data_IF_590367099893
#
_entry.id   IF_590367099893
#
_cell.length_a   1.000
_cell.length_b   1.000
_cell.length_c   1.000
_cell.angle_alpha   90.00
_cell.angle_beta   90.00
_cell.angle_gamma   90.00
#
_symmetry.space_group_name_H-M   'P 1'
#
loop_
_entity.id
_entity.type
_entity.pdbx_description
1 polymer ?
#
# COMPACT_ATOMS: atom_id res chain seq x y z
N UNK A 1 -23.39 17.47 -19.62
CA UNK A 1 -23.91 17.62 -17.82
C UNK A 1 -23.62 15.83 -17.62
N UNK A 2 -22.88 14.58 -18.53
CA UNK A 2 -22.77 13.34 -18.47
C UNK A 2 -21.97 13.04 -17.80
N UNK A 3 -20.24 13.73 -17.50
CA UNK A 3 -19.26 13.05 -17.40
C UNK A 3 -18.81 12.55 -16.10
N UNK A 4 -19.80 13.36 -14.61
CA UNK A 4 -19.71 12.35 -13.43
C UNK A 4 -20.02 11.90 -12.91
N UNK A 5 -21.45 11.23 -13.46
CA UNK A 5 -21.90 9.49 -12.63
C UNK A 5 -21.30 9.00 -13.44
N UNK A 6 -20.44 8.20 -15.28
CA UNK A 6 -19.67 7.79 -15.43
C UNK A 6 -18.36 7.81 -14.36
N UNK A 7 -17.55 8.73 -14.14
CA UNK A 7 -16.55 8.84 -13.64
C UNK A 7 -16.73 8.00 -12.04
N UNK A 8 -17.70 8.48 -11.39
CA UNK A 8 -17.95 7.76 -9.57
C UNK A 8 -18.32 6.37 -9.41
N UNK A 9 -18.87 5.78 -10.96
CA UNK A 9 -19.34 4.55 -11.22
C UNK A 9 -17.96 3.54 -11.29
N UNK A 10 -16.80 3.91 -12.30
CA UNK A 10 -15.81 3.55 -12.49
C UNK A 10 -14.73 3.53 -11.16
N UNK A 11 -15.26 4.43 -10.52
CA UNK A 11 -14.35 4.12 -8.92
C UNK A 11 -14.38 3.17 -8.01
N UNK A 12 -15.42 2.55 -8.11
CA UNK A 12 -16.78 1.64 -7.41
C UNK A 12 -16.27 0.07 -7.84
N UNK A 13 -16.01 0.53 -8.95
CA UNK A 13 -15.46 -1.29 -9.90
C UNK A 13 -13.95 -1.32 -10.14
N UNK A 14 -13.30 -0.81 -10.29
CA UNK A 14 -11.79 -0.86 -10.37
C UNK A 14 -10.89 -0.29 -9.55
N UNK A 15 -10.20 -0.83 -8.48
CA UNK A 15 -9.67 0.32 -7.51
C UNK A 15 -8.41 0.51 -8.37
N UNK A 16 -7.28 0.37 -9.34
CA UNK A 16 -7.07 0.53 -10.31
C UNK A 16 -6.86 1.69 -11.42
N UNK A 17 -8.80 1.77 -11.03
CA UNK A 17 -9.36 3.51 -12.32
C UNK A 17 -8.51 4.60 -10.89
N UNK A 18 -8.46 4.77 -9.88
CA UNK A 18 -7.23 5.48 -9.82
C UNK A 18 -6.26 5.61 -10.23
N UNK A 19 -5.21 4.78 -10.30
CA UNK A 19 -4.34 4.58 -10.44
C UNK A 19 -3.83 4.74 -12.09
N UNK A 20 -4.60 4.31 -12.95
CA UNK A 20 -5.48 4.67 -14.13
C UNK A 20 -5.13 6.31 -14.83
N UNK A 21 -5.60 7.01 -13.43
CA UNK A 21 -5.42 8.75 -13.38
C UNK A 21 -4.46 8.90 -13.35
N UNK A 22 -3.36 8.20 -12.90
CA UNK A 22 -1.83 8.57 -13.04
C UNK A 22 -1.00 8.75 -13.50
N UNK A 23 -0.76 9.93 -14.05
CA UNK A 23 -0.09 10.60 -16.04
C UNK A 23 1.13 10.98 -15.45
N UNK A 24 2.51 9.74 -15.55
CA UNK A 24 3.75 9.98 -15.79
C UNK A 24 4.16 10.96 -16.81
N UNK A 25 3.89 12.72 -16.80
CA UNK A 25 4.35 13.44 -18.16
C UNK A 25 5.90 14.10 -17.58
N UNK A 26 6.43 13.31 -18.02
CA UNK A 26 7.91 14.08 -18.50
C UNK A 26 8.05 15.12 -19.58
N UNK A 27 8.14 16.05 -18.89
CA UNK A 27 8.12 17.26 -20.12
C UNK A 27 9.44 17.32 -21.50
N UNK A 28 9.28 18.07 -22.46
CA UNK A 28 10.05 17.58 -23.57
C UNK A 28 11.35 18.08 -23.02
N UNK A 29 11.41 19.50 -22.11
CA UNK A 29 12.31 20.47 -21.84
C UNK A 29 13.30 19.67 -20.36
N UNK A 30 14.38 20.18 -20.71
CA UNK A 30 14.90 19.29 -19.42
C UNK A 30 14.92 20.29 -18.16
N UNK A 31 15.27 19.69 -17.31
CA UNK A 31 15.03 20.84 -15.82
C UNK A 31 13.88 20.82 -15.49
N UNK A 32 12.68 20.60 -15.49
CA UNK A 32 11.21 20.44 -14.72
C UNK A 32 10.64 19.46 -15.24
N UNK A 33 11.18 18.63 -14.50
CA UNK A 33 10.13 17.01 -14.86
C UNK A 33 9.28 17.04 -13.78
N UNK A 34 8.12 16.53 -13.96
CA UNK A 34 7.03 16.24 -13.12
C UNK A 34 6.17 15.47 -13.14
N UNK A 35 5.92 14.75 -12.65
CA UNK A 35 4.66 13.86 -12.16
C UNK A 35 3.24 14.53 -11.66
N UNK A 36 2.50 14.35 -12.58
CA UNK A 36 1.45 14.73 -12.15
C UNK A 36 0.18 13.80 -11.67
N UNK A 37 -0.89 13.92 -11.00
CA UNK A 37 -1.88 12.78 -10.04
C UNK A 37 -3.31 13.80 -10.19
N UNK A 38 -4.36 13.08 -10.29
CA UNK A 38 -5.46 13.44 -10.06
C UNK A 38 -5.87 13.51 -8.71
N UNK A 39 -6.10 14.40 -7.54
CA UNK A 39 -6.73 14.45 -6.60
C UNK A 39 -8.50 13.53 -6.67
N UNK A 40 -8.84 13.02 -5.31
CA UNK A 40 -10.10 12.67 -5.14
C UNK A 40 -10.66 13.78 -4.79
N UNK A 41 -9.97 14.92 -4.48
CA UNK A 41 -11.30 16.55 -4.75
C UNK A 41 -11.45 16.94 -6.04
N UNK A 42 -12.38 17.06 -6.40
CA UNK A 42 -13.19 17.84 -7.53
C UNK A 42 -12.27 19.04 -7.83
N UNK A 43 -12.43 19.08 -9.04
CA UNK A 43 -11.20 19.75 -9.97
C UNK A 43 -10.03 20.20 -9.52
N UNK A 44 -9.01 19.30 -8.54
CA UNK A 44 -7.67 19.19 -8.11
C UNK A 44 -6.82 18.45 -8.72
N UNK A 45 -5.55 18.92 -8.94
CA UNK A 45 -4.72 18.18 -9.35
C UNK A 45 -3.37 18.53 -9.03
N UNK A 46 -2.72 16.92 -8.27
CA UNK A 46 -1.43 16.83 -7.62
C UNK A 46 -0.23 17.54 -8.56
N UNK A 47 1.07 17.64 -8.32
CA UNK A 47 1.77 18.04 -8.89
C UNK A 47 3.21 17.78 -8.47
N UNK A 48 4.50 16.79 -8.10
CA UNK A 48 5.01 16.18 -8.09
C UNK A 48 6.67 17.05 -8.83
N UNK A 49 6.96 18.25 -8.54
CA UNK A 49 7.99 18.52 -9.46
C UNK A 49 9.44 18.59 -9.36
N UNK A 50 10.29 18.40 -10.11
CA UNK A 50 11.78 18.51 -9.64
C UNK A 50 12.27 20.08 -10.39
N UNK A 51 12.71 20.96 -9.70
CA UNK A 51 13.44 22.20 -9.95
C UNK A 51 14.86 21.81 -10.05
N UNK A 52 15.70 22.05 -11.05
CA UNK A 52 17.10 21.40 -11.94
C UNK A 52 17.87 22.56 -11.40
N UNK A 53 17.45 23.82 -11.25
CA UNK A 53 18.32 25.38 -10.82
C UNK A 53 18.35 24.84 -9.51
N UNK A 54 17.07 25.42 -9.05
CA UNK A 54 16.81 25.25 -7.32
C UNK A 54 17.38 24.16 -6.64
N UNK A 55 17.43 23.12 -7.39
CA UNK A 55 17.76 21.69 -6.70
C UNK A 55 16.94 21.50 -5.50
N UNK A 56 15.38 21.35 -5.55
CA UNK A 56 14.65 21.38 -5.23
C UNK A 56 13.24 20.70 -5.67
N UNK A 57 12.41 19.67 -5.10
CA UNK A 57 11.31 19.14 -5.17
C UNK A 57 9.87 19.72 -4.34
N UNK A 58 9.08 20.06 -5.42
CA UNK A 58 7.93 20.50 -4.53
C UNK A 58 6.56 19.83 -4.74
N UNK A 59 5.77 19.92 -3.85
CA UNK A 59 4.77 18.93 -4.11
C UNK A 59 3.63 20.41 -4.28
N UNK A 60 2.90 20.45 -5.27
CA UNK A 60 2.17 21.55 -5.22
C UNK A 60 0.66 20.59 -5.99
N UNK A 61 -0.68 21.73 -5.46
CA UNK A 61 -1.69 21.00 -6.23
C UNK A 61 -1.83 22.50 -6.96
N UNK A 62 -2.90 22.26 -7.89
CA UNK A 62 -3.48 23.22 -8.88
C UNK A 62 -5.01 22.83 -9.20
N UNK A 63 -5.48 24.14 -8.99
CA UNK A 63 -7.19 24.00 -9.11
C UNK A 63 -7.53 24.32 -10.67
N UNK A 64 -8.14 23.37 -11.68
CA UNK A 64 -8.21 23.36 -12.94
C UNK A 64 -9.23 23.89 -13.43
N UNK A 65 -9.89 24.87 -12.72
CA UNK A 65 -11.10 25.90 -13.13
C UNK A 65 -10.52 27.53 -12.66
N UNK A 66 -10.16 27.44 -12.03
CA UNK A 66 -9.24 28.71 -11.45
C UNK A 66 -7.47 29.10 -11.95
N UNK A 67 -7.00 28.32 -12.39
CA UNK A 67 -4.79 28.46 -12.08
C UNK A 67 -4.91 28.07 -11.22
N UNK A 68 -5.52 28.35 -9.73
CA UNK A 68 -4.50 28.94 -8.59
C UNK A 68 -3.41 27.21 -8.06
N UNK A 69 -2.35 28.15 -7.64
CA UNK A 69 -1.50 27.03 -7.61
C UNK A 69 -1.43 27.32 -6.22
N UNK A 70 -1.21 26.00 -5.20
CA UNK A 70 -0.59 26.21 -3.73
C UNK A 70 0.27 25.23 -3.37
N UNK A 71 1.35 25.64 -3.16
CA UNK A 71 2.53 24.60 -2.64
C UNK A 71 2.05 24.11 -1.12
N UNK A 72 2.35 22.46 -1.37
CA UNK A 72 2.18 21.93 -0.35
C UNK A 72 3.19 21.51 0.72
N UNK A 73 4.29 21.19 0.14
CA UNK A 73 6.21 21.78 0.80
C UNK A 73 6.98 21.87 -0.44
N UNK A 74 8.04 22.32 -0.33
CA UNK A 74 9.21 22.26 -1.25
C UNK A 74 10.34 21.68 -0.21
N UNK A 75 11.19 20.79 -0.29
CA UNK A 75 12.32 20.33 -0.27
C UNK A 75 13.47 19.77 -1.18
N UNK A 76 14.64 20.14 -0.28
CA UNK A 76 15.77 20.06 -1.45
C UNK A 76 16.24 18.82 -1.76
N UNK A 77 16.25 18.21 -3.28
CA UNK A 77 16.45 17.24 -3.74
C UNK A 77 17.17 16.56 -2.59
N UNK A 78 18.99 17.09 -2.45
CA UNK A 78 19.34 15.81 -1.41
C UNK A 78 18.70 15.40 -0.05
N UNK A 79 17.74 16.84 0.28
CA UNK A 79 17.36 15.94 1.86
C UNK A 79 15.85 14.99 1.27
N UNK A 80 15.17 15.11 0.16
CA UNK A 80 14.59 13.98 -0.40
C UNK A 80 15.40 12.56 -0.26
N UNK A 81 16.54 12.66 -1.05
CA UNK A 81 17.32 11.42 -1.35
C UNK A 81 17.33 11.11 -0.20
N UNK A 82 17.96 11.86 1.09
CA UNK A 82 18.54 11.31 2.00
C UNK A 82 17.48 10.53 3.14
N UNK A 83 16.34 11.44 2.91
CA UNK A 83 15.11 10.88 3.25
C UNK A 83 14.24 9.24 2.75
N UNK A 84 14.51 9.37 1.23
CA UNK A 84 14.28 7.67 0.66
C UNK A 84 15.06 7.13 0.88
N UNK A 85 16.35 7.48 1.15
CA UNK A 85 17.51 5.80 1.65
C UNK A 85 17.38 5.42 2.64
N UNK A 86 17.33 6.40 3.71
CA UNK A 86 16.95 6.31 5.15
C UNK A 86 15.54 5.32 5.37
N UNK A 87 14.60 6.00 4.71
CA UNK A 87 13.35 4.93 4.63
C UNK A 87 13.33 3.89 4.32
N UNK A 88 14.23 3.69 3.13
CA UNK A 88 14.76 2.33 2.42
C UNK A 88 15.39 1.49 3.50
N UNK A 89 16.66 1.87 4.02
CA UNK A 89 16.88 1.12 5.01
C UNK A 89 16.08 0.65 5.69
N UNK A 90 15.39 1.39 6.51
CA UNK A 90 14.43 0.68 7.41
C UNK A 90 13.60 -0.30 6.92
N UNK A 91 12.78 0.12 5.71
CA UNK A 91 12.15 -1.29 4.86
C UNK A 91 12.59 -2.47 4.04
N UNK A 92 13.66 -2.58 4.42
CA UNK A 92 15.10 -3.48 4.39
C UNK A 92 15.42 -4.20 5.50
N UNK A 93 15.35 -3.43 6.98
CA UNK A 93 15.22 -4.08 8.06
C UNK A 93 14.38 -4.75 8.27
N UNK A 94 13.04 -4.24 8.67
CA UNK A 94 11.74 -4.48 8.48
C UNK A 94 11.30 -6.10 7.44
N UNK A 95 11.96 -5.55 6.26
CA UNK A 95 11.44 -7.10 5.31
C UNK A 95 12.54 -8.35 6.15
N UNK A 96 13.33 -8.18 6.36
CA UNK A 96 14.49 -9.07 7.11
C UNK A 96 14.11 -9.57 8.41
N UNK A 97 13.41 -8.65 9.13
CA UNK A 97 13.27 -9.30 10.93
C UNK A 97 12.20 -9.83 10.14
N UNK A 98 10.83 -9.10 10.06
CA UNK A 98 9.04 -9.40 10.18
C UNK A 98 8.94 -10.50 8.74
N UNK A 99 9.36 -10.26 7.39
CA UNK A 99 8.85 -10.38 6.22
C UNK A 99 9.54 -12.29 6.74
N UNK A 100 11.34 -11.71 6.46
CA UNK A 100 11.81 -13.10 6.21
C UNK A 100 12.67 -14.05 7.61
N UNK A 101 12.10 -13.60 8.67
CA UNK A 101 12.13 -14.13 9.89
C UNK A 101 10.85 -15.27 10.34
N UNK A 102 9.72 -15.00 9.32
CA UNK A 102 8.84 -16.10 9.80
C UNK A 102 8.99 -17.27 8.33
N UNK A 103 10.06 -18.09 8.42
CA UNK A 103 10.20 -19.30 7.94
C UNK A 103 9.07 -20.34 8.25
N UNK A 104 8.38 -20.77 7.79
CA UNK A 104 6.84 -21.64 8.26
C UNK A 104 7.56 -23.00 7.14
N UNK A 105 7.34 -24.40 7.72
CA UNK A 105 6.65 -25.44 7.18
C UNK A 105 5.39 -25.86 7.05
N UNK A 106 5.00 -25.79 5.94
CA UNK A 106 3.48 -26.16 5.26
C UNK A 106 2.77 -27.07 5.92
N UNK A 107 3.23 -27.97 6.62
CA UNK A 107 2.65 -29.27 7.62
C UNK A 107 1.98 -28.35 8.73
N UNK A 108 2.24 -27.12 8.68
CA UNK A 108 1.89 -26.61 9.79
C UNK A 108 0.54 -25.98 9.62
N UNK A 109 0.01 -25.61 8.57
CA UNK A 109 -0.95 -25.18 7.60
C UNK A 109 -1.83 -25.92 7.92
N UNK A 110 -1.73 -26.98 7.42
CA UNK A 110 -2.35 -28.50 6.94
C UNK A 110 -2.90 -28.74 8.53
N UNK A 111 -2.12 -28.85 9.67
CA UNK A 111 -2.69 -29.24 10.67
C UNK A 111 -3.91 -28.26 11.49
N UNK A 112 -3.60 -27.01 10.80
CA UNK A 112 -4.21 -25.67 11.57
C UNK A 112 -5.88 -25.87 10.78
N UNK A 113 -5.80 -26.30 9.94
CA UNK A 113 -7.01 -26.22 8.64
C UNK A 113 -7.08 -25.04 7.82
N UNK A 114 -5.68 -24.85 7.12
CA UNK A 114 -5.45 -23.68 6.58
C UNK A 114 -5.45 -24.20 5.01
N UNK A 115 -6.07 -23.52 4.19
CA UNK A 115 -6.35 -23.60 2.40
C UNK A 115 -5.66 -22.18 2.09
N UNK A 116 -5.01 -22.42 0.80
CA UNK A 116 -4.56 -21.43 0.08
C UNK A 116 -5.13 -21.20 -1.28
N UNK A 117 -5.57 -19.99 -1.61
CA UNK A 117 -5.72 -19.47 -3.04
C UNK A 117 -4.51 -18.44 -3.43
N UNK A 118 -3.78 -19.22 -4.82
CA UNK A 118 -3.09 -18.26 -5.54
C UNK A 118 -3.51 -16.38 -5.92
N UNK A 119 -2.31 -16.01 -5.38
CA UNK A 119 -2.30 -14.57 -5.77
C UNK A 119 -2.10 -14.13 -7.42
N UNK A 120 -1.17 -15.05 -8.39
CA UNK A 120 -0.64 -15.25 -9.49
C UNK A 120 -1.31 -15.59 -10.86
N UNK A 121 -2.86 -16.21 -9.85
CA UNK A 121 -3.88 -16.71 -11.16
C UNK A 121 -4.72 -15.06 -11.28
N UNK A 122 -4.50 -14.96 -12.14
CA UNK A 122 -5.17 -13.23 -12.77
C UNK A 122 -6.72 -13.50 -12.96
N UNK A 123 -7.27 -14.18 -12.56
CA UNK A 123 -8.91 -14.43 -12.71
C UNK A 123 -9.68 -13.37 -11.72
N UNK A 124 -10.34 -12.43 -12.61
CA UNK A 124 -11.20 -11.10 -11.94
C UNK A 124 -11.72 -11.50 -10.87
N UNK A 125 -11.81 -12.55 -10.02
CA UNK A 125 -12.48 -13.26 -8.88
C UNK A 125 -11.29 -12.84 -7.51
N UNK A 126 -10.50 -11.93 -7.65
CA UNK A 126 -10.06 -11.41 -6.23
C UNK A 126 -10.69 -10.53 -6.23
N UNK A 127 -11.72 -9.43 -6.50
CA UNK A 127 -12.90 -8.57 -6.31
C UNK A 127 -14.07 -9.48 -5.81
N UNK A 128 -14.45 -10.67 -5.68
CA UNK A 128 -15.30 -11.59 -5.34
C UNK A 128 -15.20 -11.28 -3.69
N UNK A 129 -13.68 -11.65 -3.31
CA UNK A 129 -13.02 -11.73 -1.99
C UNK A 129 -13.43 -10.48 -0.80
N UNK A 130 -12.53 -9.36 -1.88
CA UNK A 130 -12.03 -8.13 -1.11
C UNK A 130 -13.25 -7.10 -1.41
N UNK A 131 -13.87 -6.59 -0.53
CA UNK A 131 -14.76 -5.29 -0.44
C UNK A 131 -13.49 -4.22 -0.67
N UNK A 132 -13.51 -3.57 -2.02
CA UNK A 132 -12.61 -2.39 -2.15
C UNK A 132 -13.72 -1.30 -2.04
N UNK A 133 -13.40 -0.44 -0.82
CA UNK A 133 -13.83 0.73 -0.95
C UNK A 133 -12.71 2.07 -1.21
N UNK A 134 -13.43 3.36 -1.47
CA UNK A 134 -12.70 4.28 -1.98
C UNK A 134 -11.59 4.70 -1.33
N UNK A 135 -10.65 4.19 -0.01
CA UNK A 135 -9.26 3.83 0.20
C UNK A 135 -8.69 2.84 0.61
N UNK A 136 -9.80 1.94 1.27
CA UNK A 136 -9.40 0.14 1.74
C UNK A 136 -9.40 -0.68 0.94
N UNK A 137 -8.78 -1.68 1.33
CA UNK A 137 -9.30 -3.31 0.46
C UNK A 137 -9.38 -3.79 1.79
N UNK A 138 -11.02 -4.25 2.02
CA UNK A 138 -11.03 -5.51 3.51
C UNK A 138 -11.69 -6.74 2.63
N UNK A 139 -11.72 -7.67 3.00
CA UNK A 139 -12.51 -9.14 3.11
C UNK A 139 -13.68 -8.74 3.34
N UNK A 140 -14.62 -8.90 2.30
CA UNK A 140 -16.05 -9.01 2.63
C UNK A 140 -16.53 -9.93 3.56
N UNK A 141 -17.39 -9.22 4.49
CA UNK A 141 -18.02 -9.53 5.98
C UNK A 141 -18.91 -10.57 5.50
N UNK A 142 -18.75 -12.04 5.86
CA UNK A 142 -20.34 -13.06 5.96
C UNK A 142 -20.06 -13.63 4.57
N UNK A 143 -18.90 -14.01 4.02
CA UNK A 143 -18.55 -15.24 2.62
C UNK A 143 -19.26 -15.96 2.97
N UNK A 144 -19.96 -16.19 2.17
CA UNK A 144 -20.65 -17.65 1.82
C UNK A 144 -19.94 -18.72 1.53
N UNK A 145 -19.38 -19.46 1.95
CA UNK A 145 -18.55 -20.23 1.75
C UNK A 145 -19.03 -21.35 0.02
N UNK A 146 -20.33 -21.30 -0.25
CA UNK A 146 -21.10 -21.91 -1.39
C UNK A 146 -20.57 -21.04 -2.42
N UNK A 147 -20.80 -19.60 -2.28
CA UNK A 147 -20.71 -18.62 -3.16
C UNK A 147 -18.70 -18.75 -3.31
N UNK A 148 -17.72 -19.03 -2.55
CA UNK A 148 -16.51 -18.84 -3.08
C UNK A 148 -16.08 -20.25 -3.32
N UNK A 149 -16.76 -21.64 -2.52
CA UNK A 149 -16.04 -22.47 -3.38
C UNK A 149 -16.76 -22.64 -5.14
N UNK A 150 -17.79 -22.02 -5.39
CA UNK A 150 -17.76 -22.32 -7.11
C UNK A 150 -16.91 -21.15 -8.18
N UNK A 151 -16.21 -20.34 -7.27
CA UNK A 151 -15.34 -19.09 -7.89
C UNK A 151 -14.10 -18.81 -7.20
N UNK A 152 -13.68 -20.05 -6.24
CA UNK A 152 -12.29 -19.92 -6.00
C UNK A 152 -11.27 -20.95 -6.07
N UNK A 153 -10.22 -21.42 -6.17
CA UNK A 153 -9.55 -23.06 -6.40
C UNK A 153 -9.04 -22.65 -4.91
N UNK A 154 -9.17 -23.67 -3.99
CA UNK A 154 -8.75 -24.00 -3.01
C UNK A 154 -7.86 -24.44 -3.05
N UNK A 155 -6.83 -24.43 -2.83
CA UNK A 155 -5.78 -25.42 -2.83
C UNK A 155 -5.10 -25.87 -1.26
N UNK A 156 -4.80 -26.65 -1.52
CA UNK A 156 -3.86 -28.00 -0.23
C UNK A 156 -2.51 -27.42 -0.07
N UNK A 157 -2.03 -27.28 1.14
CA UNK A 157 -0.82 -25.96 1.59
C UNK A 157 0.18 -27.20 0.99
N UNK A 158 0.28 -28.48 0.54
CA UNK A 158 1.04 -29.55 -0.06
C UNK A 158 1.62 -28.72 -1.19
N UNK A 159 0.59 -28.48 -2.05
CA UNK A 159 1.66 -27.57 -3.37
C UNK A 159 2.34 -26.85 -3.29
N UNK A 160 2.78 -26.11 -1.84
CA UNK A 160 3.95 -25.49 -2.00
C UNK A 160 5.41 -26.61 -2.04
N UNK A 161 5.10 -27.53 -1.70
CA UNK A 161 6.30 -28.52 -2.19
C UNK A 161 7.02 -28.90 -3.68
N UNK A 162 5.75 -28.42 -3.71
CA UNK A 162 6.05 -28.71 -5.54
C UNK A 162 5.88 -27.63 -6.45
N UNK A 163 5.61 -26.36 -5.86
CA UNK A 163 6.23 -24.97 -6.95
C UNK A 163 7.97 -24.66 -6.09
N UNK A 164 8.38 -23.61 -7.13
CA UNK A 164 10.01 -23.38 -6.53
C UNK A 164 9.28 -21.70 -6.03
N UNK A 165 8.29 -20.67 -6.52
CA UNK A 165 8.11 -19.44 -5.99
C UNK A 165 6.36 -19.87 -6.09
N UNK A 166 5.70 -18.11 -5.60
CA UNK A 166 4.56 -18.26 -5.92
C UNK A 166 4.24 -17.18 -4.24
N UNK A 167 2.81 -16.87 -4.23
CA UNK A 167 2.35 -15.95 -3.37
C UNK A 167 0.96 -16.54 -3.37
N UNK A 168 0.45 -16.60 -1.95
CA UNK A 168 -1.04 -17.59 -1.29
C UNK A 168 -1.34 -16.95 -0.45
N UNK A 169 -2.59 -16.30 -0.39
CA UNK A 169 -3.33 -16.21 0.51
C UNK A 169 -3.66 -17.18 1.49
N UNK A 170 -3.58 -17.61 2.90
CA UNK A 170 -4.35 -18.13 3.11
C UNK A 170 -5.58 -17.76 4.15
N UNK A 171 -6.35 -19.18 4.34
CA UNK A 171 -7.48 -18.36 4.75
C UNK A 171 -7.50 -20.42 5.79
N UNK A 172 -7.85 -19.79 7.26
CA UNK A 172 -8.38 -20.68 8.14
C UNK A 172 -9.88 -21.09 8.27
N UNK A 173 -10.54 -22.26 7.81
CA UNK A 173 -11.74 -22.69 8.22
C UNK A 173 -11.88 -23.16 9.89
N UNK A 174 -13.23 -22.04 10.41
CA UNK A 174 -13.52 -22.79 11.76
C UNK A 174 -15.07 -21.76 11.46
N UNK A 175 -15.88 -23.08 11.66
CA UNK A 175 -17.52 -22.70 12.50
C UNK A 175 -18.17 -21.94 11.13
N UNK A 176 -18.01 -22.27 10.02
CA UNK A 176 -18.61 -22.06 9.12
C UNK A 176 -18.07 -21.46 8.47
N UNK A 177 -16.97 -20.48 8.49
CA UNK A 177 -16.43 -19.33 7.89
C UNK A 177 -15.16 -19.05 8.02
N UNK A 178 -14.60 -18.65 6.74
CA UNK A 178 -13.83 -18.65 5.88
C UNK A 178 -12.59 -17.40 6.84
N UNK A 179 -11.41 -17.49 7.54
CA UNK A 179 -10.92 -16.31 8.13
C UNK A 179 -9.40 -16.19 7.50
N UNK A 180 -8.90 -15.00 6.94
CA UNK A 180 -8.11 -14.59 6.51
C UNK A 180 -6.75 -14.89 7.68
N UNK A 181 -5.59 -15.65 7.17
CA UNK A 181 -4.57 -15.49 8.51
C UNK A 181 -3.51 -14.65 8.01
N UNK A 182 -2.89 -14.55 6.73
CA UNK A 182 -1.87 -13.80 6.09
C UNK A 182 -1.55 -14.10 4.56
N UNK A 183 -0.33 -14.07 4.63
CA UNK A 183 0.22 -14.41 3.11
C UNK A 183 1.34 -15.84 3.60
N UNK A 184 1.17 -16.81 2.82
CA UNK A 184 2.35 -17.29 2.08
C UNK A 184 2.96 -17.17 0.77
N UNK A 185 4.30 -17.23 1.22
CA UNK A 185 5.04 -17.06 0.30
C UNK A 185 6.25 -17.85 -0.11
N UNK A 186 7.05 -18.03 -1.76
CA UNK A 186 8.28 -18.76 -1.66
C UNK A 186 8.73 -17.92 -3.07
N UNK A 187 9.93 -17.39 -2.79
CA UNK A 187 10.81 -16.93 -3.59
C UNK A 187 12.72 -18.02 -4.17
N UNK A 188 12.14 -17.76 -5.42
CA UNK A 188 13.29 -18.33 -6.21
C UNK A 188 14.79 -18.13 -5.36
N UNK A 189 14.78 -17.57 -4.97
CA UNK A 189 16.77 -16.66 -4.71
C UNK A 189 16.53 -17.32 -2.57
N UNK A 190 15.23 -17.55 -2.36
CA UNK A 190 15.03 -17.75 -0.55
C UNK A 190 14.36 -19.27 -0.33
N UNK A 191 15.43 -20.19 0.04
CA UNK A 191 15.79 -21.43 -0.06
C UNK A 191 14.31 -21.24 1.60
N UNK A 192 13.36 -21.52 1.42
CA UNK A 192 11.47 -21.75 1.94
C UNK A 192 10.62 -21.33 1.73
N UNK A 193 9.44 -22.20 2.58
CA UNK A 193 8.45 -21.29 2.50
C UNK A 193 8.43 -20.41 3.82
N UNK A 194 7.90 -19.26 3.50
CA UNK A 194 8.02 -17.78 4.38
C UNK A 194 6.19 -17.83 4.81
N UNK A 195 5.67 -17.66 5.73
CA UNK A 195 4.88 -17.02 6.57
C UNK A 195 4.29 -15.84 7.55
N UNK A 196 3.94 -14.66 6.32
CA UNK A 196 3.61 -13.51 6.88
C UNK A 196 2.43 -13.10 7.54
N UNK A 197 2.05 -13.18 8.50
CA UNK A 197 0.76 -13.32 9.77
C UNK A 197 0.15 -11.95 8.94
N UNK A 198 -1.57 -11.78 9.10
CA UNK A 198 -2.02 -10.66 9.08
C UNK A 198 -1.62 -9.52 10.36
N UNK A 199 -1.29 -10.46 11.56
CA UNK A 199 -0.76 -9.60 12.78
C UNK A 199 0.51 -8.83 12.33
N UNK A 200 1.27 -9.46 11.31
CA UNK A 200 3.24 -8.74 11.37
C UNK A 200 3.26 -8.09 10.08
N UNK A 201 1.94 -8.17 8.93
CA UNK A 201 2.22 -7.25 8.03
C UNK A 201 1.08 -5.72 8.64
N UNK A 202 0.36 -5.52 9.56
CA UNK A 202 -0.02 -4.54 10.17
C UNK A 202 0.69 -3.93 11.13
N UNK A 203 1.95 -5.09 11.70
CA UNK A 203 2.51 -4.42 12.87
C UNK A 203 4.11 -3.81 11.54
N UNK A 204 4.47 -4.44 10.65
CA UNK A 204 5.24 -3.33 9.43
C UNK A 204 4.54 -2.17 8.97
N UNK A 205 3.72 -2.18 8.82
CA UNK A 205 2.75 -0.96 8.40
C UNK A 205 2.78 -0.11 9.54
N UNK A 206 2.78 -0.36 10.43
CA UNK A 206 2.78 0.51 11.59
C UNK A 206 3.98 1.25 11.60
N UNK A 207 5.01 0.29 11.37
CA UNK A 207 6.27 0.82 12.08
C UNK A 207 6.66 1.49 10.69
N UNK A 208 6.28 0.75 9.38
CA UNK A 208 6.38 2.38 8.16
C UNK A 208 5.89 3.09 8.38
N UNK A 209 5.07 3.18 8.93
CA UNK A 209 4.46 4.88 8.65
C UNK A 209 4.80 5.53 9.92
N UNK A 210 5.43 5.14 11.14
CA UNK A 210 6.04 6.01 12.56
C UNK A 210 7.04 6.56 11.76
N UNK A 211 8.11 4.91 10.97
CA UNK A 211 9.54 5.52 10.63
C UNK A 211 9.37 7.01 9.26
N UNK A 212 8.71 6.85 8.94
CA UNK A 212 8.51 7.76 7.59
C UNK A 212 7.76 9.33 8.55
N UNK A 213 7.79 9.02 9.61
CA UNK A 213 7.30 10.46 10.44
C UNK A 213 8.21 10.68 11.29
N UNK A 214 8.96 9.64 11.62
CA UNK A 214 10.32 10.61 12.68
C UNK A 214 11.35 10.90 11.74
N UNK A 215 11.58 10.29 10.28
CA UNK A 215 12.61 10.67 9.39
C UNK A 215 12.17 12.09 8.45
N UNK A 216 10.65 12.56 8.63
CA UNK A 216 10.71 13.64 8.25
C UNK A 216 10.76 14.70 9.62
N UNK A 217 10.85 14.25 10.88
CA UNK A 217 10.26 15.09 11.71
C UNK A 217 11.91 15.79 11.53
N UNK A 218 13.43 14.71 11.54
CA UNK A 218 14.53 15.32 11.73
C UNK A 218 14.96 16.02 10.36
N UNK A 219 13.83 15.94 9.62
CA UNK A 219 14.57 17.30 7.66
C UNK A 219 14.19 18.38 7.93
N UNK A 220 14.61 19.56 7.59
CA UNK A 220 14.08 21.03 7.69
C UNK A 220 13.82 20.63 5.77
N UNK A 221 12.66 21.43 5.73
CA UNK A 221 12.18 22.05 4.52
C UNK A 221 10.97 22.94 4.88
N UNK A 222 10.13 23.24 3.41
CA UNK A 222 8.75 24.24 3.61
C UNK A 222 7.66 23.74 4.23
N UNK A 223 6.84 24.71 4.79
CA UNK A 223 5.63 23.72 5.56
C UNK A 223 5.49 22.61 6.32
N UNK A 224 7.01 22.11 7.00
CA UNK A 224 7.82 20.79 7.68
C UNK A 224 6.30 20.60 9.00
N UNK A 225 6.15 21.70 9.63
CA UNK A 225 4.36 21.06 10.65
C UNK A 225 3.47 21.20 10.09
N UNK A 226 3.26 21.65 9.15
CA UNK A 226 2.23 21.13 8.42
C UNK A 226 2.08 19.83 7.93
N UNK A 227 2.95 19.23 7.30
CA UNK A 227 3.02 18.07 6.77
C UNK A 227 2.81 17.06 8.28
N UNK A 228 3.49 17.03 9.21
CA UNK A 228 3.58 16.47 10.78
C UNK A 228 3.00 16.57 10.75
N UNK A 229 1.71 17.44 10.99
CA UNK A 229 0.33 17.68 11.88
C UNK A 229 -0.40 16.58 10.45
N UNK A 230 0.11 16.70 9.48
CA UNK A 230 -1.05 15.81 8.41
C UNK A 230 -0.63 14.40 8.88
N UNK A 231 0.14 13.94 8.93
CA UNK A 231 0.91 12.82 8.89
C UNK A 231 0.73 12.29 10.29
N UNK A 232 0.11 13.04 11.80
CA UNK A 232 0.38 12.64 12.97
C UNK A 232 -1.00 12.42 12.99
N UNK A 233 -1.98 13.10 12.53
CA UNK A 233 -3.61 12.95 11.93
C UNK A 233 -3.79 11.90 11.52
N UNK A 234 -3.41 11.48 10.28
CA UNK A 234 -2.95 9.96 9.57
C UNK A 234 -3.12 8.60 10.81
N UNK A 235 -1.29 8.83 11.29
CA UNK A 235 -1.43 7.89 12.38
C UNK A 235 -2.03 7.59 13.30
N UNK A 236 -3.00 8.88 13.80
CA UNK A 236 -3.50 8.31 15.22
C UNK A 236 -4.84 7.93 14.91
N UNK A 237 -5.63 8.53 13.36
CA UNK A 237 -6.79 7.83 12.89
C UNK A 237 -6.98 6.60 12.50
N UNK A 238 -5.22 5.80 12.24
CA UNK A 238 -5.49 4.47 11.75
C UNK A 238 -4.65 3.89 12.97
N UNK A 239 -4.27 4.44 13.99
CA UNK A 239 -3.48 3.69 15.33
C UNK A 239 -3.86 4.46 16.86
N UNK A 240 -5.06 3.99 17.05
CA UNK A 240 -5.39 4.59 18.22
C UNK A 240 -4.93 5.08 19.26
N UNK A 241 -4.08 4.22 19.65
CA UNK A 241 -3.44 3.53 20.61
C UNK A 241 -1.76 4.19 21.00
N UNK A 242 -1.01 4.97 19.84
CA UNK A 242 -0.05 5.41 19.44
C UNK A 242 -0.03 6.17 20.69
N UNK A 243 0.92 6.44 21.81
CA UNK A 243 1.66 7.36 22.52
C UNK A 243 2.47 7.96 21.49
N UNK A 244 2.26 9.46 21.45
CA UNK A 244 3.25 10.12 20.68
C UNK A 244 4.67 10.85 22.07
N UNK A 245 5.75 10.32 21.67
CA UNK A 245 6.78 10.61 22.60
C UNK A 245 6.53 12.39 21.99
N UNK A 246 6.42 13.63 22.58
CA UNK A 246 6.28 14.82 22.29
C UNK A 246 8.30 15.29 22.97
N UNK A 247 8.88 15.42 21.60
CA UNK A 247 10.17 15.95 21.79
C UNK A 247 10.08 17.47 21.83
N UNK A 248 10.11 17.78 23.33
CA UNK A 248 9.89 19.48 23.81
C UNK A 248 11.73 19.61 23.72
#
# INVERSE_FOLDING_TARGET
MENTELSEHLIETNPFAALEKLFLFIQKNPGAEKISFNSLEKDMHYTIRYWSRKKTVDLHKTNQLTGEHTTIFEISTFKLLRLMMNFGMVQEYLTKEIWLGHKINPGKLKRNNCWLTDLNNKNEMYKDIVKINKTRMRLKKGLNILDMAKNIEFLSPDILKDQNEGFFMVFKYKGGNLIYQGLVYKFPVFKGNYFLTKQDYNLTSKLSMIAIYNLTAQITFDKKEEVLAALKTILSKKYKYLRWVENK
#
